data_IF_030873788989
#
_entry.id   IF_030873788989
#
_cell.length_a   1.000
_cell.length_b   1.000
_cell.length_c   1.000
_cell.angle_alpha   90.00
_cell.angle_beta   90.00
_cell.angle_gamma   90.00
#
_symmetry.space_group_name_H-M   'P 1'
#
loop_
_entity.id
_entity.type
_entity.pdbx_description
1 polymer ?
#
# COMPACT_ATOMS: atom_id res chain seq x y z
N UNK A 1 4.46 -28.27 -12.67
CA UNK A 1 3.87 -27.70 -12.92
C UNK A 1 4.65 -26.43 -12.29
N UNK A 2 5.27 -25.19 -12.82
CA UNK A 2 5.97 -24.28 -12.52
C UNK A 2 5.21 -23.50 -11.65
N UNK A 3 5.39 -23.36 -10.39
CA UNK A 3 4.93 -22.34 -9.33
C UNK A 3 5.10 -20.72 -9.87
N UNK A 4 4.05 -19.65 -10.57
CA UNK A 4 4.45 -18.55 -10.57
C UNK A 4 5.50 -17.98 -9.47
N UNK A 5 6.36 -16.98 -9.97
CA UNK A 5 6.99 -16.02 -8.39
C UNK A 5 6.05 -15.33 -8.28
N UNK A 6 4.48 -14.99 -8.98
CA UNK A 6 3.64 -13.61 -8.79
C UNK A 6 2.92 -14.48 -7.75
N UNK A 7 2.18 -13.67 -6.63
CA UNK A 7 0.49 -13.79 -6.25
C UNK A 7 0.22 -12.28 -6.51
N UNK A 8 -0.59 -12.03 -7.16
CA UNK A 8 -1.69 -10.83 -7.14
C UNK A 8 -2.84 -10.64 -6.55
N UNK A 9 -2.89 -9.92 -5.60
CA UNK A 9 -3.99 -9.75 -5.02
C UNK A 9 -4.66 -8.41 -5.64
N UNK A 10 -5.85 -8.42 -6.28
CA UNK A 10 -7.05 -7.61 -6.88
C UNK A 10 -7.93 -7.20 -5.52
N UNK A 11 -7.94 -5.74 -5.46
CA UNK A 11 -8.87 -4.98 -5.14
C UNK A 11 -10.12 -4.24 -5.66
N UNK A 12 -11.20 -4.21 -5.08
CA UNK A 12 -12.28 -3.54 -5.93
C UNK A 12 -12.10 -2.89 -6.92
N UNK A 13 -11.50 -1.74 -7.01
CA UNK A 13 -11.19 -0.41 -7.55
C UNK A 13 -10.42 -1.23 -8.93
N UNK A 14 -9.36 -2.31 -8.62
CA UNK A 14 -8.66 -2.65 -10.02
C UNK A 14 -9.97 -4.08 -11.20
N UNK A 15 -10.97 -4.35 -10.39
CA UNK A 15 -11.74 -5.02 -11.07
C UNK A 15 -12.93 -3.83 -12.02
N UNK A 16 -13.45 -3.29 -11.11
CA UNK A 16 -14.69 -2.47 -11.48
C UNK A 16 -14.15 -1.17 -12.22
N UNK A 17 -13.12 -0.66 -12.28
CA UNK A 17 -12.33 0.53 -12.71
C UNK A 17 -11.94 0.47 -14.43
N UNK A 18 -11.79 -1.60 -14.50
CA UNK A 18 -11.13 -1.90 -15.49
C UNK A 18 -12.38 -2.78 -16.62
N UNK A 19 -11.27 -3.44 -17.75
CA UNK A 19 -11.95 -4.31 -18.59
C UNK A 19 -11.48 -5.68 -18.62
N UNK A 20 -12.62 -6.75 -19.27
CA UNK A 20 -12.22 -8.15 -19.47
C UNK A 20 -10.49 -8.46 -19.70
N UNK A 21 -9.87 -7.58 -20.87
CA UNK A 21 -9.14 -7.79 -21.54
C UNK A 21 -7.87 -7.28 -19.99
N UNK A 22 -8.15 -6.51 -19.54
CA UNK A 22 -7.26 -5.95 -18.43
C UNK A 22 -7.24 -7.23 -17.30
N UNK A 23 -7.68 -7.68 -16.80
CA UNK A 23 -8.19 -8.94 -15.82
C UNK A 23 -7.49 -10.30 -16.94
N UNK A 24 -7.73 -10.84 -17.95
CA UNK A 24 -6.93 -11.73 -18.47
C UNK A 24 -5.69 -11.44 -18.27
N UNK A 25 -5.00 -9.97 -18.94
CA UNK A 25 -3.81 -9.91 -18.80
C UNK A 25 -3.23 -9.83 -17.15
N UNK A 26 -3.48 -9.20 -16.42
CA UNK A 26 -3.15 -9.54 -15.24
C UNK A 26 -3.15 -11.06 -14.79
N UNK A 27 -4.02 -11.65 -15.22
CA UNK A 27 -4.49 -13.53 -14.85
C UNK A 27 -2.92 -14.15 -15.35
N UNK A 28 -2.38 -13.14 -16.57
CA UNK A 28 -1.30 -13.71 -16.98
C UNK A 28 0.42 -13.90 -16.62
N UNK A 29 0.04 -12.42 -15.07
CA UNK A 29 1.29 -12.38 -14.96
C UNK A 29 1.55 -13.48 -13.71
N UNK A 30 0.46 -14.36 -12.77
CA UNK A 30 1.14 -15.19 -12.18
C UNK A 30 -0.41 -15.74 -11.16
N UNK A 31 -0.51 -16.15 -9.82
CA UNK A 31 -1.69 -16.39 -8.88
C UNK A 31 -2.30 -15.43 -8.87
N UNK A 32 -3.97 -15.62 -9.07
CA UNK A 32 -4.54 -14.27 -9.02
C UNK A 32 -5.44 -14.57 -7.68
N UNK A 33 -5.39 -13.67 -6.44
CA UNK A 33 -5.83 -14.41 -5.51
C UNK A 33 -7.06 -13.07 -5.31
N UNK A 34 -8.20 -13.43 -4.57
CA UNK A 34 -9.21 -12.02 -4.52
C UNK A 34 -9.50 -12.32 -3.06
N UNK A 35 -9.32 -11.40 -2.07
CA UNK A 35 -10.02 -11.54 -0.71
C UNK A 35 -11.19 -11.37 -0.52
N UNK A 36 -11.55 -12.45 0.25
CA UNK A 36 -13.14 -12.66 0.56
C UNK A 36 -13.51 -11.60 0.78
N UNK A 37 -13.58 -10.32 1.11
CA UNK A 37 -14.04 -9.38 1.33
C UNK A 37 -14.27 -8.54 0.21
N UNK A 38 -13.43 -8.69 -0.82
CA UNK A 38 -13.44 -8.03 -2.38
C UNK A 38 -14.59 -8.72 -2.98
N UNK A 39 -14.21 -10.11 -3.13
CA UNK A 39 -15.01 -11.03 -3.40
C UNK A 39 -16.80 -10.87 -2.88
N UNK A 40 -17.04 -10.67 -1.92
CA UNK A 40 -17.97 -10.02 -1.29
C UNK A 40 -19.06 -8.59 -2.17
N UNK A 41 -17.82 -7.63 -1.55
CA UNK A 41 -17.98 -6.71 -2.07
C UNK A 41 -18.21 -6.35 -3.71
N UNK A 42 -17.33 -7.41 -4.62
CA UNK A 42 -18.24 -7.40 -6.10
C UNK A 42 -19.58 -7.78 -6.15
N UNK A 43 -19.87 -9.02 -5.56
CA UNK A 43 -20.92 -9.62 -5.28
C UNK A 43 -22.34 -8.54 -5.29
N UNK A 44 -22.57 -7.43 -3.96
CA UNK A 44 -23.08 -6.67 -3.58
C UNK A 44 -23.20 -5.37 -4.66
N UNK A 45 -22.17 -4.89 -5.17
CA UNK A 45 -22.12 -4.11 -6.48
C UNK A 45 -22.77 -4.86 -7.43
N UNK A 46 -22.62 -6.12 -8.39
CA UNK A 46 -23.02 -7.09 -8.96
C UNK A 46 -24.48 -6.60 -8.92
N UNK A 47 -24.91 -6.71 -7.43
CA UNK A 47 -26.80 -6.83 -7.04
C UNK A 47 -27.06 -5.79 -6.86
N UNK A 48 -26.23 -4.49 -6.96
CA UNK A 48 -27.29 -3.02 -6.96
C UNK A 48 -27.43 -2.78 -5.22
N UNK A 49 -26.70 -3.96 -4.54
CA UNK A 49 -26.92 -3.54 -2.86
C UNK A 49 -25.34 -2.54 -2.83
N UNK A 50 -24.50 -2.83 -3.59
CA UNK A 50 -23.17 -1.42 -3.41
C UNK A 50 -23.05 -0.54 -4.17
N UNK A 51 -22.54 0.72 -4.31
CA UNK A 51 -21.81 1.61 -5.03
C UNK A 51 -20.62 1.10 -5.93
N UNK A 52 -20.82 1.14 -7.40
CA UNK A 52 -20.32 0.90 -8.38
C UNK A 52 -20.76 0.19 -9.33
N UNK A 53 -20.23 -0.09 -10.57
CA UNK A 53 -20.35 -0.89 -11.63
C UNK A 53 -21.36 -1.87 -12.04
N UNK A 54 -22.69 -1.59 -11.74
CA UNK A 54 -22.92 -3.30 -11.56
C UNK A 54 -22.60 -4.20 -12.81
N UNK A 55 -22.60 -3.38 -14.41
CA UNK A 55 -22.31 -4.47 -15.16
C UNK A 55 -21.21 -5.19 -15.17
N UNK A 56 -20.61 -3.87 -14.90
CA UNK A 56 -18.77 -4.41 -15.28
C UNK A 56 -18.40 -5.59 -13.93
N UNK A 57 -19.20 -5.50 -12.88
CA UNK A 57 -19.11 -6.60 -11.40
C UNK A 57 -19.78 -7.87 -11.64
N UNK A 58 -20.90 -7.74 -12.82
CA UNK A 58 -21.59 -8.85 -13.46
C UNK A 58 -20.62 -9.51 -14.54
N UNK A 59 -19.84 -8.98 -15.21
CA UNK A 59 -19.37 -9.36 -16.38
C UNK A 59 -18.05 -10.11 -15.66
N UNK A 60 -17.16 -9.63 -14.28
CA UNK A 60 -16.06 -10.35 -13.67
C UNK A 60 -16.88 -11.40 -13.16
N UNK A 61 -17.73 -11.91 -12.52
CA UNK A 61 -18.52 -13.34 -12.28
C UNK A 61 -18.47 -13.92 -12.93
N UNK A 62 -19.03 -13.75 -14.27
CA UNK A 62 -19.02 -14.42 -15.24
C UNK A 62 -17.81 -15.21 -15.82
N UNK A 63 -16.75 -14.28 -15.82
CA UNK A 63 -15.44 -14.33 -16.09
C UNK A 63 -14.48 -14.76 -14.62
N UNK A 64 -14.87 -14.97 -13.89
CA UNK A 64 -13.85 -15.14 -12.40
C UNK A 64 -13.34 -16.86 -12.31
N UNK A 65 -14.31 -17.75 -12.93
CA UNK A 65 -14.22 -19.52 -12.99
C UNK A 65 -13.20 -19.64 -14.37
N UNK A 66 -13.44 -18.58 -15.77
CA UNK A 66 -12.60 -18.75 -16.33
C UNK A 66 -11.05 -18.39 -16.35
N UNK A 67 -10.78 -17.13 -15.59
CA UNK A 67 -9.62 -16.79 -15.03
C UNK A 67 -8.33 -17.62 -14.03
N UNK A 68 -9.49 -18.10 -13.42
CA UNK A 68 -8.74 -19.35 -12.29
C UNK A 68 -7.85 -18.43 -10.76
N UNK A 69 -9.13 -17.65 -11.23
CA UNK A 69 -8.87 -16.30 -9.94
C UNK A 69 -9.42 -17.06 -8.57
N UNK A 70 -8.77 -17.49 -7.43
CA UNK A 70 -9.33 -18.27 -6.23
C UNK A 70 -9.60 -17.13 -5.20
N UNK A 71 -10.82 -17.32 -4.52
CA UNK A 71 -10.47 -16.42 -3.25
C UNK A 71 -9.18 -16.75 -2.43
N UNK A 72 -9.29 -16.03 -1.48
CA UNK A 72 -8.10 -16.08 0.38
C UNK A 72 -8.84 -15.43 1.34
N UNK A 73 -8.94 -16.27 2.73
CA UNK A 73 -9.05 -16.37 3.92
C UNK A 73 -8.13 -15.37 4.39
N UNK A 74 -6.72 -15.86 3.84
CA UNK A 74 -5.34 -15.74 4.77
C UNK A 74 -5.47 -14.32 5.05
N UNK A 75 -5.29 -13.75 6.54
CA UNK A 75 -4.96 -12.74 6.64
C UNK A 75 -4.48 -12.72 8.12
N UNK A 76 -3.52 -11.07 7.98
CA UNK A 76 -2.58 -11.52 9.11
C UNK A 76 -3.12 -10.22 10.45
N UNK A 77 -2.17 -10.19 11.17
CA UNK A 77 -2.76 -8.57 12.12
C UNK A 77 -1.37 -8.13 12.06
N UNK A 78 -1.56 -6.75 12.16
CA UNK A 78 0.04 -6.27 12.14
C UNK A 78 -0.63 -5.12 12.68
N UNK A 79 0.60 -4.59 13.86
CA UNK A 79 0.16 -3.22 14.79
C UNK A 79 0.38 -1.99 14.59
N UNK A 80 0.02 -1.67 13.45
CA UNK A 80 -0.01 -0.30 13.14
C UNK A 80 -1.43 -0.23 12.44
N UNK A 81 -1.63 -1.44 11.61
CA UNK A 81 -3.52 -1.65 11.46
C UNK A 81 -4.20 -1.98 12.55
N UNK A 82 -3.81 -2.20 13.68
CA UNK A 82 -4.63 -2.44 14.43
C UNK A 82 -5.23 -0.97 15.11
N UNK A 83 -4.18 -0.32 15.59
CA UNK A 83 -4.17 1.52 16.07
C UNK A 83 -5.03 2.09 15.06
N UNK A 84 -5.38 1.73 13.54
CA UNK A 84 -6.11 2.46 12.88
C UNK A 84 -7.63 1.89 13.25
N UNK A 85 -7.68 0.76 13.31
CA UNK A 85 -9.03 -0.12 13.89
C UNK A 85 -9.41 0.24 15.14
N UNK A 86 -9.32 1.19 15.88
CA UNK A 86 -9.86 1.87 17.13
C UNK A 86 -10.84 3.04 16.69
N UNK A 87 -10.58 3.22 15.32
CA UNK A 87 -11.21 5.04 15.39
C UNK A 87 -12.71 4.84 14.21
N UNK A 88 -13.52 5.86 14.72
CA UNK A 88 -14.71 5.77 13.64
C UNK A 88 -14.36 5.89 11.87
N UNK A 89 -13.77 4.55 11.75
CA UNK A 89 -14.27 4.94 10.15
C UNK A 89 -15.17 4.76 8.95
N UNK A 90 -14.79 5.28 8.09
CA UNK A 90 -15.44 5.35 7.13
C UNK A 90 -15.82 3.90 6.63
N UNK A 91 -16.66 3.71 5.80
CA UNK A 91 -17.11 1.71 5.32
C UNK A 91 -15.82 1.73 4.14
N UNK A 92 -15.47 2.75 2.97
CA UNK A 92 -14.12 2.33 2.30
C UNK A 92 -12.81 2.11 3.51
N UNK A 93 -12.63 2.94 4.50
CA UNK A 93 -11.11 3.08 5.38
C UNK A 93 -11.79 1.60 5.99
N UNK A 94 -12.48 1.18 6.05
CA UNK A 94 -12.71 -0.31 6.95
C UNK A 94 -12.42 -1.29 5.72
N UNK A 95 -13.06 -1.28 4.88
CA UNK A 95 -12.25 -2.03 3.51
C UNK A 95 -10.81 -2.15 3.12
N UNK A 96 -10.35 -0.93 3.05
CA UNK A 96 -8.92 -1.05 2.83
C UNK A 96 -8.23 -1.47 4.55
N UNK A 97 -8.30 -1.07 5.60
CA UNK A 97 -7.48 -1.97 6.41
C UNK A 97 -8.01 -3.31 6.31
N UNK A 98 -8.82 -4.20 6.11
CA UNK A 98 -8.99 -5.54 5.74
C UNK A 98 -8.28 -6.10 4.63
N UNK A 99 -8.35 -5.29 3.47
CA UNK A 99 -7.80 -5.75 2.62
C UNK A 99 -6.21 -5.75 2.75
N UNK A 100 -6.27 -5.07 3.35
CA UNK A 100 -4.04 -4.87 4.22
C UNK A 100 -3.98 -5.91 4.73
N UNK A 101 -5.07 -6.62 5.65
CA UNK A 101 -4.72 -7.52 6.74
C UNK A 101 -4.55 -8.98 6.02
N UNK A 102 -5.52 -9.05 4.71
CA UNK A 102 -5.26 -9.58 3.50
C UNK A 102 -3.84 -10.36 2.38
N UNK A 103 -3.30 -8.56 2.37
CA UNK A 103 -2.74 -8.96 1.90
C UNK A 103 -1.02 -9.02 2.19
N UNK A 104 -1.20 -8.76 3.75
CA UNK A 104 0.03 -9.36 4.89
C UNK A 104 -0.43 -10.79 5.45
N UNK A 105 -1.40 -11.05 5.25
CA UNK A 105 -1.98 -12.83 5.62
C UNK A 105 -0.96 -13.28 4.41
N UNK A 106 -1.08 -13.31 2.84
CA UNK A 106 -0.66 -13.82 1.98
C UNK A 106 1.39 -13.59 1.88
N UNK A 107 1.64 -12.26 2.70
CA UNK A 107 2.81 -12.06 1.93
C UNK A 107 3.66 -12.65 3.18
N UNK A 108 3.19 -12.95 4.23
CA UNK A 108 3.51 -14.24 5.51
C UNK A 108 3.45 -15.71 4.92
N UNK A 109 2.52 -16.04 4.22
CA UNK A 109 2.37 -17.12 3.90
C UNK A 109 3.24 -17.56 3.22
N UNK A 110 3.71 -16.65 2.02
CA UNK A 110 4.68 -16.83 1.09
C UNK A 110 6.07 -16.37 0.91
N UNK A 111 6.65 -16.43 1.89
CA UNK A 111 7.59 -15.13 2.21
C UNK A 111 8.50 -15.30 1.24
N UNK A 112 8.58 -16.54 -0.02
CA UNK A 112 9.96 -16.91 -1.18
C UNK A 112 8.43 -16.35 -2.98
N UNK A 113 7.52 -15.88 -2.70
CA UNK A 113 6.54 -15.02 -3.63
C UNK A 113 6.67 -13.42 -3.54
N UNK A 114 6.78 -13.43 -4.36
CA UNK A 114 6.48 -11.89 -4.75
C UNK A 114 4.55 -11.48 -4.39
N UNK A 115 4.50 -10.83 -3.66
CA UNK A 115 2.97 -10.50 -3.38
C UNK A 115 2.89 -8.91 -3.88
N UNK A 116 1.62 -9.19 -4.77
CA UNK A 116 1.62 -7.55 -5.37
C UNK A 116 -0.12 -7.69 -5.37
N UNK A 117 0.00 -6.58 -4.26
CA UNK A 117 -1.44 -6.08 -4.16
C UNK A 117 -2.13 -4.68 -5.51
N UNK A 118 -2.66 -5.07 -6.14
CA UNK A 118 -3.33 -3.89 -7.72
C UNK A 118 -4.73 -3.60 -7.08
N UNK A 119 -4.45 -2.70 -6.76
CA UNK A 119 -5.15 -1.80 -6.59
C UNK A 119 -5.31 -0.17 -7.11
N UNK A 120 -6.38 0.69 -7.76
CA UNK A 120 -6.55 2.10 -8.38
C UNK A 120 -6.53 2.90 -6.78
N UNK A 121 -7.09 2.44 -5.88
CA UNK A 121 -7.12 3.35 -4.49
C UNK A 121 -5.39 3.57 -3.84
N UNK A 122 -5.35 4.80 -3.94
CA UNK A 122 -3.84 5.26 -3.65
C UNK A 122 -3.85 5.34 -2.32
N UNK A 123 -4.61 5.60 -1.44
CA UNK A 123 -4.67 5.84 0.25
C UNK A 123 -4.41 3.95 0.44
N UNK A 124 -4.90 3.16 -0.14
CA UNK A 124 -4.79 1.71 0.27
C UNK A 124 -3.41 1.19 -0.19
N UNK A 125 -2.82 1.76 -1.52
CA UNK A 125 -1.57 1.70 -2.18
C UNK A 125 -0.58 2.48 -0.65
N UNK A 126 -0.61 3.48 -0.18
CA UNK A 126 0.17 4.31 0.16
C UNK A 126 0.44 3.57 1.54
N UNK A 127 -0.94 2.65 2.10
CA UNK A 127 -1.03 1.71 3.41
C UNK A 127 -0.21 0.63 3.20
N UNK A 128 0.22 -0.08 1.93
CA UNK A 128 0.71 -1.30 1.79
C UNK A 128 2.09 -0.66 2.01
N UNK A 129 2.67 -0.06 1.32
CA UNK A 129 4.13 1.28 1.23
C UNK A 129 4.70 1.63 2.40
N UNK A 130 3.71 1.96 3.56
CA UNK A 130 3.78 2.03 4.70
C UNK A 130 4.29 0.96 5.73
N UNK A 131 3.52 -0.51 5.42
CA UNK A 131 4.17 -1.64 5.76
C UNK A 131 4.91 -2.39 5.51
N UNK A 132 5.37 -1.90 3.77
CA UNK A 132 6.52 -2.32 3.56
C UNK A 132 7.63 -1.94 4.28
N UNK A 133 8.71 -3.43 4.62
CA UNK A 133 9.78 -3.14 5.54
C UNK A 133 10.30 -3.92 5.86
N UNK A 134 11.05 -4.35 6.75
CA UNK A 134 12.42 -5.24 6.99
C UNK A 134 11.01 -6.80 7.37
N UNK A 135 9.61 -6.70 7.98
CA UNK A 135 9.00 -7.29 8.34
C UNK A 135 8.54 -8.32 6.85
N UNK A 136 7.89 -7.49 5.32
CA UNK A 136 7.19 -8.05 4.55
C UNK A 136 8.10 -7.33 3.28
N UNK A 137 9.54 -7.92 2.94
CA UNK A 137 10.37 -7.77 1.98
C UNK A 137 9.73 -8.04 0.34
N UNK A 138 8.79 -9.29 0.40
CA UNK A 138 8.10 -9.78 -0.92
C UNK A 138 7.04 -9.10 -0.99
N UNK A 139 6.97 -7.79 -0.71
CA UNK A 139 5.45 -7.56 -0.72
C UNK A 139 5.48 -5.76 -1.50
N UNK A 140 4.62 -5.94 -1.94
CA UNK A 140 4.82 -4.23 -3.25
C UNK A 140 3.23 -4.03 -3.37
N UNK A 141 2.48 -2.65 -3.74
CA UNK A 141 1.38 -2.45 -3.99
C UNK A 141 1.35 -2.17 -5.44
N UNK A 142 0.99 -1.73 -6.66
CA UNK A 142 0.38 -1.70 -7.96
C UNK A 142 -0.60 -0.82 -8.52
N UNK A 143 -0.59 -0.14 -9.25
CA UNK A 143 -2.07 0.37 -10.13
C UNK A 143 -2.41 -0.40 -11.26
N UNK A 144 -4.16 -0.90 -11.58
CA UNK A 144 -4.04 -1.86 -12.44
C UNK A 144 -3.65 -1.34 -13.60
N UNK A 145 -3.27 -0.22 -14.15
CA UNK A 145 -2.55 0.71 -14.95
C UNK A 145 -0.72 0.00 -15.29
N UNK A 146 -0.29 -0.14 -14.36
CA UNK A 146 0.52 -0.57 -14.41
C UNK A 146 1.14 -2.23 -14.40
N UNK A 147 -0.01 -3.21 -13.55
CA UNK A 147 -0.04 -4.37 -13.74
C UNK A 147 -0.20 -5.22 -15.40
N UNK A 148 -1.79 -4.02 -16.24
CA UNK A 148 -1.24 -3.87 -17.48
C UNK A 148 -0.18 -3.96 -18.34
N UNK A 149 0.18 -2.32 -18.41
CA UNK A 149 1.52 -2.39 -18.70
C UNK A 149 2.33 -4.02 -18.63
N UNK A 150 2.70 -4.02 -17.16
CA UNK A 150 3.61 -4.98 -17.79
C UNK A 150 3.62 -5.99 -18.00
N UNK A 151 2.01 -6.66 -17.91
CA UNK A 151 1.81 -7.91 -18.76
C UNK A 151 1.66 -7.85 -20.32
N UNK A 152 2.12 -6.94 -20.62
CA UNK A 152 1.99 -6.33 -22.53
C UNK A 152 3.65 -5.84 -22.41
N UNK A 153 4.28 -5.47 -21.86
CA UNK A 153 5.99 -5.81 -22.17
C UNK A 153 7.14 -6.26 -21.46
N UNK A 154 6.37 -7.54 -20.36
CA UNK A 154 7.01 -8.42 -20.03
C UNK A 154 7.99 -7.44 -19.04
N UNK A 155 7.60 -6.28 -18.92
CA UNK A 155 8.65 -5.35 -18.42
C UNK A 155 7.86 -5.26 -16.46
N UNK A 156 8.64 -5.30 -15.60
CA UNK A 156 8.27 -5.56 -14.18
C UNK A 156 8.32 -4.23 -13.70
N UNK A 157 6.62 -3.75 -12.90
CA UNK A 157 7.23 -2.47 -12.63
C UNK A 157 8.54 -2.16 -11.55
N UNK A 158 9.02 -0.96 -11.14
CA UNK A 158 10.02 -0.90 -10.26
C UNK A 158 9.90 -1.52 -8.54
N UNK A 159 8.62 -1.16 -8.46
CA UNK A 159 8.22 -1.65 -7.18
C UNK A 159 8.27 -3.25 -6.88
N UNK A 160 7.73 -3.84 -8.21
CA UNK A 160 7.62 -5.67 -8.34
C UNK A 160 9.42 -5.79 -8.13
N UNK A 161 9.70 -5.25 -9.07
CA UNK A 161 11.40 -5.48 -9.14
C UNK A 161 12.15 -5.46 -7.55
N UNK A 162 11.89 -4.36 -6.91
CA UNK A 162 12.17 -4.09 -5.38
C UNK A 162 12.02 -5.23 -4.29
N UNK A 163 10.80 -5.73 -4.59
CA UNK A 163 9.96 -6.66 -3.71
C UNK A 163 11.30 -7.76 -4.14
N UNK A 164 11.28 -8.36 -5.11
CA UNK A 164 12.00 -9.37 -5.74
C UNK A 164 13.62 -9.48 -4.95
N UNK A 165 14.06 -8.07 -5.04
CA UNK A 165 15.33 -8.26 -3.98
C UNK A 165 15.23 -8.29 -3.14
N UNK A 166 13.97 -7.58 -2.36
CA UNK A 166 14.13 -7.84 -1.30
C UNK A 166 13.99 -9.58 -0.28
N UNK A 167 13.13 -10.31 -1.29
CA UNK A 167 13.52 -11.56 -1.42
C UNK A 167 14.70 -12.15 -1.35
N UNK A 168 15.62 -12.01 -2.14
CA UNK A 168 16.80 -12.16 -2.74
C UNK A 168 17.72 -12.10 -1.17
N UNK A 169 18.08 -10.53 -0.52
CA UNK A 169 18.32 -10.08 0.59
C UNK A 169 18.06 -11.36 1.82
N UNK A 170 16.89 -11.59 1.58
CA UNK A 170 16.52 -11.90 3.57
C UNK A 170 16.95 -13.36 3.03
N UNK A 171 17.01 -14.43 1.72
CA UNK A 171 17.41 -15.24 1.42
C UNK A 171 19.17 -15.50 1.88
N UNK A 172 20.04 -14.73 1.67
CA UNK A 172 21.24 -14.31 1.54
C UNK A 172 21.76 -14.19 3.08
N UNK A 173 20.92 -13.51 3.99
CA UNK A 173 20.93 -13.84 5.31
C UNK A 173 20.85 -14.86 6.19
N UNK A 174 19.65 -15.44 5.49
CA UNK A 174 19.83 -16.83 6.44
C UNK A 174 20.89 -17.81 6.24
N UNK A 175 21.35 -17.76 5.12
CA UNK A 175 22.41 -18.54 4.50
C UNK A 175 24.22 -18.41 4.99
N UNK A 176 24.50 -17.30 4.93
CA UNK A 176 25.52 -16.77 5.58
C UNK A 176 25.56 -16.56 6.97
N UNK A 177 24.73 -17.22 8.18
CA UNK A 177 25.09 -17.40 9.67
C UNK A 177 26.21 -18.50 9.40
N UNK A 178 27.35 -17.96 10.10
CA UNK A 178 28.47 -18.64 10.53
C UNK A 178 27.96 -20.07 11.41
N UNK A 179 27.91 -21.03 11.18
CA UNK A 179 27.91 -22.08 12.53
C UNK A 179 28.97 -22.36 13.05
N UNK A 180 29.28 -21.04 14.36
CA UNK A 180 29.70 -20.85 15.35
C UNK A 180 29.93 -22.81 16.00
N UNK A 181 30.53 -23.66 15.37
CA UNK A 181 30.93 -24.95 15.96
C UNK A 181 31.59 -24.57 17.53
N UNK A 182 30.39 -24.65 18.35
CA UNK A 182 30.22 -24.86 19.91
C UNK A 182 31.04 -25.91 19.91
N UNK A 183 32.12 -26.62 20.45
CA UNK A 183 32.76 -27.95 20.97
C UNK A 183 31.97 -27.90 22.10
N UNK A 184 31.52 -29.40 22.03
CA UNK A 184 30.77 -29.97 23.12
C UNK A 184 31.61 -29.97 24.06
N UNK A 185 31.22 -30.03 25.42
CA UNK A 185 31.26 -30.39 26.53
C UNK A 185 29.94 -30.57 27.72
N UNK A 186 29.92 -32.25 27.61
CA UNK A 186 28.67 -32.27 28.08
C UNK A 186 28.88 -31.92 29.81
N UNK A 187 28.06 -31.42 30.21
CA UNK A 187 27.75 -31.49 31.66
C UNK A 187 26.00 -31.17 32.07
N UNK A 188 25.44 -32.13 32.30
CA UNK A 188 24.64 -32.50 32.62
C UNK A 188 23.79 -32.19 34.08
N UNK A 189 23.18 -31.52 33.54
CA UNK A 189 21.90 -31.32 34.91
C UNK A 189 20.39 -29.99 34.90
N UNK A 190 19.14 -30.79 34.94
CA UNK A 190 18.17 -30.07 34.47
C UNK A 190 17.41 -29.21 35.84
N UNK A 191 17.46 -28.02 35.47
CA UNK A 191 15.71 -28.06 36.30
C UNK A 191 15.52 -26.37 35.79
N UNK A 192 14.11 -25.94 35.39
CA UNK A 192 13.52 -25.06 35.16
C UNK A 192 13.62 -23.60 36.44
N UNK A 193 13.66 -22.26 35.90
CA UNK A 193 12.61 -21.59 36.18
C UNK A 193 13.05 -20.06 35.70
N UNK A 194 12.26 -19.29 34.73
CA UNK A 194 11.78 -18.24 34.33
C UNK A 194 12.11 -17.14 34.93
N UNK A 195 13.21 -16.20 34.91
CA UNK A 195 13.04 -14.72 35.18
C UNK A 195 13.47 -13.68 34.27
N UNK A 196 12.36 -12.91 34.18
CA UNK A 196 11.99 -12.06 33.05
C UNK A 196 13.76 -10.90 33.39
N UNK A 197 14.41 -10.36 31.76
CA UNK A 197 15.30 -9.26 32.65
C UNK A 197 14.85 -8.23 30.87
N UNK A 198 13.96 -7.14 31.37
CA UNK A 198 13.55 -6.09 30.21
C UNK A 198 14.59 -5.62 29.90
N UNK A 199 15.30 -5.75 29.01
CA UNK A 199 16.35 -4.58 28.56
C UNK A 199 16.05 -3.31 27.54
N UNK A 200 15.95 -1.98 27.81
CA UNK A 200 15.45 -0.68 27.39
C UNK A 200 16.47 -0.33 26.12
N UNK A 201 15.70 0.03 25.15
CA UNK A 201 16.49 0.22 24.36
C UNK A 201 16.61 1.65 24.32
N UNK A 202 17.85 1.85 23.68
CA UNK A 202 18.45 3.72 23.70
C UNK A 202 17.67 4.08 22.41
N UNK A 203 17.26 5.07 23.27
CA UNK A 203 16.16 6.56 22.42
C UNK A 203 17.38 7.76 21.62
N UNK A 204 18.57 6.99 21.62
CA UNK A 204 19.39 8.37 21.38
C UNK A 204 20.32 8.41 19.87
N UNK A 205 19.32 7.64 18.84
CA UNK A 205 20.52 7.90 17.90
C UNK A 205 19.61 7.77 16.53
N UNK A 206 18.25 7.96 16.00
CA UNK A 206 17.36 8.09 15.24
C UNK A 206 17.16 9.75 14.69
N UNK A 207 18.20 10.61 15.30
CA UNK A 207 17.67 11.84 15.36
C UNK A 207 18.24 12.93 13.96
N UNK A 208 19.56 12.39 13.04
CA UNK A 208 20.01 13.08 12.62
C UNK A 208 20.04 13.06 10.67
N UNK A 209 18.90 12.60 10.43
CA UNK A 209 18.82 12.05 8.95
C UNK A 209 16.95 12.92 8.29
N UNK A 210 16.51 13.24 9.15
CA UNK A 210 14.83 13.59 8.63
C UNK A 210 15.00 15.28 8.41
N UNK A 211 16.14 16.56 8.81
CA UNK A 211 15.93 18.00 8.35
C UNK A 211 16.75 17.95 6.68
N UNK A 212 17.19 16.98 6.30
CA UNK A 212 17.14 17.39 4.76
C UNK A 212 16.07 17.22 3.51
N UNK A 213 15.37 16.40 4.10
CA UNK A 213 14.29 16.47 2.61
C UNK A 213 12.89 16.85 3.34
N UNK A 214 12.25 17.30 4.47
CA UNK A 214 11.16 17.71 4.63
C UNK A 214 11.04 19.46 4.71
N UNK A 215 12.48 19.80 4.79
CA UNK A 215 12.16 21.57 4.31
C UNK A 215 12.06 22.48 2.91
N UNK A 216 12.41 21.80 1.96
CA UNK A 216 12.52 21.88 0.92
C UNK A 216 11.25 21.54 -0.03
N UNK A 217 10.34 20.96 0.36
CA UNK A 217 8.93 20.26 -0.23
C UNK A 217 7.90 21.62 0.41
N UNK A 218 8.03 22.14 1.78
CA UNK A 218 7.13 23.19 2.02
C UNK A 218 7.35 24.33 1.74
N UNK A 219 8.39 24.99 0.97
CA UNK A 219 8.84 26.03 0.39
C UNK A 219 8.74 25.32 -0.93
N UNK A 220 8.30 24.70 -1.60
CA UNK A 220 7.89 24.46 -2.73
C UNK A 220 6.48 24.81 -2.96
N UNK A 221 5.70 24.30 -2.24
CA UNK A 221 4.83 24.11 -2.65
C UNK A 221 3.91 25.68 -2.19
N UNK A 222 4.72 25.94 -0.73
CA UNK A 222 4.42 27.76 -0.50
C UNK A 222 4.48 28.49 -1.63
N UNK A 223 5.70 28.82 -2.47
CA UNK A 223 5.76 29.28 -4.09
C UNK A 223 4.71 29.20 -4.84
N UNK A 224 4.41 27.67 -5.32
CA UNK A 224 3.37 27.46 -6.01
C UNK A 224 2.11 28.30 -5.57
N UNK A 225 1.80 27.94 -4.38
CA UNK A 225 0.56 28.81 -3.73
C UNK A 225 0.65 29.89 -4.42
N UNK A 226 1.60 30.80 -4.11
CA UNK A 226 2.05 32.30 -3.99
C UNK A 226 1.84 32.43 -5.30
N UNK A 227 2.71 31.77 -6.32
CA UNK A 227 2.52 32.24 -7.59
C UNK A 227 1.50 31.95 -8.41
N UNK A 228 0.54 30.54 -8.08
CA UNK A 228 -0.67 30.77 -8.42
C UNK A 228 -1.51 32.06 -7.57
N UNK A 229 -1.60 32.33 -6.86
CA UNK A 229 -2.27 33.51 -5.96
C UNK A 229 -2.11 34.93 -6.91
N UNK A 230 -1.33 34.78 -7.71
CA UNK A 230 -0.70 36.27 -8.35
C UNK A 230 -1.15 36.24 -9.31
N UNK A 231 -1.35 35.15 -10.39
CA UNK A 231 -1.52 34.60 -11.87
C UNK A 231 -3.30 34.99 -11.71
N UNK A 232 -3.97 33.66 -10.49
CA UNK A 232 -5.32 33.80 -10.97
C UNK A 232 -6.19 33.89 -9.76
N UNK A 233 -5.98 34.64 -9.06
CA UNK A 233 -6.71 35.55 -7.93
C UNK A 233 -8.35 35.10 -7.53
N UNK A 234 -8.83 35.04 -8.86
CA UNK A 234 -10.62 34.56 -8.85
C UNK A 234 -10.58 32.75 -8.45
N UNK A 235 -9.90 32.31 -9.05
CA UNK A 235 -9.64 30.60 -9.17
C UNK A 235 -9.36 30.06 -7.76
N UNK A 236 -8.14 31.04 -7.06
CA UNK A 236 -7.85 30.56 -5.70
C UNK A 236 -8.43 31.31 -4.72
N UNK A 237 -9.70 31.88 -5.12
CA UNK A 237 -10.55 32.20 -3.65
C UNK A 237 -11.76 31.56 -3.99
N UNK A 238 -12.31 30.90 -5.34
CA UNK A 238 -12.98 30.12 -5.33
C UNK A 238 -12.56 28.60 -4.60
N UNK A 239 -11.57 27.93 -5.03
CA UNK A 239 -10.87 27.08 -4.73
C UNK A 239 -10.48 26.92 -2.85
N UNK A 240 -10.36 27.73 -2.38
CA UNK A 240 -9.49 27.72 -0.79
C UNK A 240 -11.44 28.34 0.09
N UNK A 241 -12.44 28.64 -0.90
CA UNK A 241 -13.59 28.75 -0.53
C UNK A 241 -13.76 27.36 -0.24
N UNK A 242 -13.84 26.45 -1.22
CA UNK A 242 -14.59 25.21 -1.04
C UNK A 242 -13.69 24.47 -0.48
N UNK A 243 -12.53 24.50 0.06
CA UNK A 243 -11.51 23.09 0.48
C UNK A 243 -12.06 24.19 2.22
N UNK A 244 -12.66 24.88 2.97
CA UNK A 244 -13.15 25.53 4.11
C UNK A 244 -12.20 26.59 4.69
N UNK A 245 -11.01 26.94 4.42
CA UNK A 245 -10.24 27.53 4.71
C UNK A 245 -10.95 28.71 5.16
N UNK A 246 -10.27 29.70 5.65
CA UNK A 246 -11.11 31.41 6.32
C UNK A 246 -10.32 32.28 5.17
N UNK A 247 -11.03 32.98 4.95
CA UNK A 247 -10.31 33.94 4.05
C UNK A 247 -9.36 35.00 4.34
N UNK A 248 -8.35 35.00 4.12
CA UNK A 248 -6.94 35.61 4.38
C UNK A 248 -7.37 37.24 4.83
N UNK A 249 -6.56 37.69 5.85
CA UNK A 249 -7.11 39.49 6.03
C UNK A 249 -6.24 40.01 5.16
N UNK A 250 -7.40 41.06 5.48
CA UNK A 250 -7.36 41.86 4.28
C UNK A 250 -5.45 42.95 3.81
N UNK A 251 -4.75 42.69 5.14
CA UNK A 251 -3.72 43.30 5.49
C UNK A 251 -2.83 43.58 4.35
N UNK A 252 -2.74 42.33 3.26
CA UNK A 252 -1.91 42.47 1.81
C UNK A 252 -2.43 42.96 1.08
N UNK A 253 -3.67 43.69 0.97
CA UNK A 253 -4.15 43.92 -0.12
C UNK A 253 -3.86 44.94 -1.06
N UNK A 254 -3.58 46.13 -0.65
CA UNK A 254 -3.40 47.70 -1.32
C UNK A 254 -1.57 47.38 -1.84
N UNK A 255 -1.85 47.65 -3.28
CA UNK A 255 -0.48 48.47 -3.39
C UNK A 255 -1.12 50.06 -3.14
N UNK A 256 0.08 50.81 -2.47
CA UNK A 256 -0.78 52.34 -2.19
C UNK A 256 -0.29 52.75 -3.41
N UNK A 257 -1.08 52.91 -3.82
CA UNK A 257 -1.63 53.98 -5.23
C UNK A 257 -0.63 55.81 -5.05
N UNK A 258 0.36 56.34 -5.79
CA UNK A 258 0.65 57.33 -6.22
C UNK A 258 -0.48 58.11 -5.89
N UNK A 259 -0.40 59.72 -4.78
CA UNK A 259 -1.34 60.57 -5.13
C UNK A 259 -0.63 61.28 -5.80
N UNK A 260 -1.59 61.53 -7.49
CA UNK A 260 -1.30 62.78 -8.18
C UNK A 260 -1.78 64.45 -7.51
N UNK A 261 -0.96 65.05 -7.62
CA UNK A 261 -0.70 66.48 -7.32
C UNK A 261 -0.43 67.58 -8.75
#
# INVERSE_FOLDING_TARGET
MTTSPYILLLETSAIVQTDPNTWRAIAQLGECLLPEIVALEIENIANGRSDGNETVARQFQSLRSQLNWQSTSLSANHPQLMQRTSQNLSATARMHLNVARYVIGVASAYPHRCVVLVSDEVLLRDLIVKLEGCDYPNLCAIPSAAARQWSRTTQEPPLVQKAKQGIKEVAQFTLSSPTRQIPVSSQENQNSTQKFHSEKPNFGQIAISLVKYGITTIFLVTILLVGWRLIYPKMFQQFWGKVGLPPFPELFMTPSQPKKT
#
